data_IF_409897431447
#
_entry.id   IF_409897431447
#
_cell.length_a   1.000
_cell.length_b   1.000
_cell.length_c   1.000
_cell.angle_alpha   90.00
_cell.angle_beta   90.00
_cell.angle_gamma   90.00
#
_symmetry.space_group_name_H-M   'P 1'
#
loop_
_entity.id
_entity.type
_entity.pdbx_description
1 polymer ?
#
# COMPACT_ATOMS: atom_id res chain seq x y z
N UNK A 1 15.26 -3.58 -20.09
CA UNK A 1 13.72 -2.80 -19.51
C UNK A 1 14.94 -3.45 -18.23
N UNK A 2 14.74 -2.12 -17.12
CA UNK A 2 15.03 -2.20 -15.90
C UNK A 2 14.20 -3.29 -14.73
N UNK A 3 15.03 -3.96 -14.25
CA UNK A 3 14.76 -4.79 -13.35
C UNK A 3 14.58 -4.18 -11.80
N UNK A 4 14.02 -4.02 -10.92
CA UNK A 4 14.14 -3.25 -9.57
C UNK A 4 13.65 -4.55 -8.92
N UNK A 5 14.61 -4.83 -8.03
CA UNK A 5 14.49 -5.98 -7.17
C UNK A 5 13.65 -6.11 -6.41
N UNK A 6 12.99 -7.20 -6.10
CA UNK A 6 11.42 -6.86 -4.84
C UNK A 6 12.31 -7.44 -3.90
N UNK A 7 11.43 -6.90 -2.83
CA UNK A 7 11.52 -7.32 -1.28
C UNK A 7 10.63 -8.06 -1.08
N UNK A 8 10.51 -9.36 -0.39
CA UNK A 8 9.90 -9.87 0.26
C UNK A 8 9.56 -9.80 1.59
N UNK A 9 8.33 -8.61 1.97
CA UNK A 9 8.37 -8.99 3.59
C UNK A 9 6.30 -9.88 3.57
N UNK A 10 6.74 -10.71 4.65
CA UNK A 10 5.51 -10.89 5.06
C UNK A 10 4.94 -10.39 6.46
N UNK A 11 3.78 -9.66 6.24
CA UNK A 11 2.56 -9.41 7.51
C UNK A 11 1.05 -8.97 7.39
N UNK A 12 0.82 -8.44 8.12
CA UNK A 12 -0.95 -7.53 8.06
C UNK A 12 -0.57 -6.45 6.81
N UNK A 13 -1.75 -6.66 5.63
CA UNK A 13 -2.07 -5.46 5.09
C UNK A 13 -3.29 -4.81 5.77
N UNK A 14 -3.33 -3.89 6.33
CA UNK A 14 -4.72 -3.02 6.69
C UNK A 14 -4.86 -1.88 5.38
N UNK A 15 -6.27 -1.69 4.96
CA UNK A 15 -6.77 -1.00 4.12
C UNK A 15 -7.59 0.20 5.17
N UNK A 16 -7.21 1.31 4.98
CA UNK A 16 -7.44 2.60 6.04
C UNK A 16 -7.84 3.52 5.19
N UNK A 17 -9.18 4.28 5.50
CA UNK A 17 -9.95 5.56 4.98
C UNK A 17 -10.69 5.67 3.69
N UNK A 18 -10.48 4.04 3.11
CA UNK A 18 -11.36 3.87 1.82
C UNK A 18 -12.27 5.18 1.25
N UNK A 19 -13.31 5.25 2.55
CA UNK A 19 -14.10 6.12 1.87
C UNK A 19 -13.90 7.59 1.37
N UNK A 20 -12.58 7.91 2.29
CA UNK A 20 -12.51 9.37 2.35
C UNK A 20 -11.16 9.32 0.93
N UNK A 21 -10.55 8.65 0.60
CA UNK A 21 -9.71 8.44 -0.36
C UNK A 21 -10.53 8.57 -1.91
N UNK A 22 -11.18 7.75 -2.45
CA UNK A 22 -12.33 7.19 -3.40
C UNK A 22 -13.35 8.30 -3.85
N UNK A 23 -13.48 9.53 -2.33
CA UNK A 23 -14.09 10.33 -2.79
C UNK A 23 -13.93 11.39 -4.28
N UNK A 24 -12.56 10.99 -4.64
CA UNK A 24 -11.80 11.22 -5.81
C UNK A 24 -11.66 10.48 -7.03
N UNK A 25 -12.64 9.54 -7.04
CA UNK A 25 -12.42 8.17 -7.88
C UNK A 25 -14.06 8.53 -9.17
N UNK A 26 -12.74 9.39 -9.98
CA UNK A 26 -13.81 9.31 -11.83
C UNK A 26 -13.79 7.50 -11.97
N UNK A 27 -15.04 6.89 -12.73
CA UNK A 27 -14.80 6.08 -12.84
C UNK A 27 -14.63 5.89 -14.51
N UNK A 28 -13.44 5.36 -15.27
CA UNK A 28 -13.12 5.44 -16.48
C UNK A 28 -13.45 4.40 -16.83
N UNK A 29 -14.32 4.55 -18.45
CA UNK A 29 -15.54 3.41 -19.04
C UNK A 29 -14.42 2.69 -19.76
N UNK A 30 -13.36 3.35 -20.09
CA UNK A 30 -11.76 3.00 -21.12
C UNK A 30 -10.83 2.10 -20.41
N UNK A 31 -11.38 2.12 -19.19
CA UNK A 31 -9.83 1.13 -18.02
C UNK A 31 -10.66 0.10 -17.37
N UNK A 32 -9.57 -1.09 -17.33
CA UNK A 32 -10.02 -2.24 -16.35
C UNK A 32 -9.43 -1.26 -15.02
N UNK A 33 -9.88 -0.87 -14.16
CA UNK A 33 -9.78 -0.22 -12.67
C UNK A 33 -10.29 1.11 -12.06
N UNK A 34 -9.89 1.32 -11.05
CA UNK A 34 -10.38 2.72 -10.27
C UNK A 34 -8.77 3.82 -10.27
N UNK A 35 -9.30 4.44 -11.19
CA UNK A 35 -8.13 5.20 -11.09
C UNK A 35 -8.04 6.20 -9.67
N UNK A 36 -7.23 6.47 -8.92
CA UNK A 36 -6.33 7.37 -7.64
C UNK A 36 -5.81 8.25 -8.46
N UNK A 37 -6.52 9.51 -8.51
CA UNK A 37 -5.17 10.73 -8.61
C UNK A 37 -5.07 11.73 -7.08
N UNK A 38 -3.82 11.78 -6.87
CA UNK A 38 -3.39 12.62 -5.74
C UNK A 38 -2.13 12.53 -5.29
N UNK A 39 -1.04 13.25 -4.82
CA UNK A 39 0.25 12.87 -3.98
C UNK A 39 0.09 11.86 -3.30
N UNK A 40 1.22 10.68 -3.94
CA UNK A 40 1.69 9.66 -3.41
C UNK A 40 2.61 9.92 -2.20
N UNK A 41 2.35 9.55 -0.65
CA UNK A 41 3.32 9.74 0.12
C UNK A 41 4.07 8.14 0.66
N UNK A 42 5.22 7.66 1.20
CA UNK A 42 5.63 6.44 1.86
C UNK A 42 5.43 7.26 3.71
N UNK A 43 5.04 6.76 4.37
CA UNK A 43 5.70 7.13 5.78
C UNK A 43 5.82 5.51 6.62
N UNK A 44 7.22 5.89 7.00
CA UNK A 44 8.09 4.50 8.01
C UNK A 44 8.22 5.01 9.32
N UNK A 45 7.72 3.61 10.23
CA UNK A 45 7.25 4.13 11.53
C UNK A 45 8.94 3.76 11.97
N UNK A 46 9.42 3.99 13.29
CA UNK A 46 10.70 3.15 13.65
C UNK A 46 10.80 1.76 14.10
N UNK A 47 9.29 1.54 13.94
CA UNK A 47 9.17 -0.17 14.42
C UNK A 47 9.10 -0.80 12.76
N UNK A 48 9.54 -0.24 11.82
CA UNK A 48 9.05 -0.61 10.39
C UNK A 48 7.92 -0.98 9.62
N UNK A 49 6.93 -0.42 10.30
CA UNK A 49 5.79 0.03 9.95
C UNK A 49 5.65 0.52 8.79
N UNK A 50 5.05 0.59 7.78
CA UNK A 50 4.89 1.04 6.64
C UNK A 50 3.41 2.02 5.91
N UNK A 51 3.18 3.13 5.75
CA UNK A 51 2.36 3.35 4.86
C UNK A 51 2.61 3.75 4.05
N UNK A 52 1.41 3.87 3.00
CA UNK A 52 0.96 4.23 1.40
C UNK A 52 -0.01 5.33 2.01
N UNK A 53 0.50 6.60 1.88
CA UNK A 53 -0.36 7.91 1.88
C UNK A 53 -0.88 8.48 0.57
N UNK A 54 -1.98 8.96 0.46
CA UNK A 54 -2.81 9.91 -0.31
C UNK A 54 -3.00 10.61 -0.22
N UNK A 55 -2.54 11.93 -0.58
CA UNK A 55 -2.66 13.52 -0.03
C UNK A 55 -2.46 13.18 1.17
N UNK A 56 -1.70 12.66 1.69
CA UNK A 56 -1.00 12.97 3.29
C UNK A 56 -2.74 12.17 4.13
N UNK A 57 -3.07 11.37 3.64
CA UNK A 57 -4.14 10.12 4.28
C UNK A 57 -3.27 8.89 4.09
N UNK A 58 -3.30 8.27 5.35
CA UNK A 58 -2.90 6.95 5.37
C UNK A 58 -4.25 5.90 4.61
N UNK A 59 -3.35 5.01 3.47
CA UNK A 59 -4.51 4.05 2.66
C UNK A 59 -4.27 3.19 2.60
N UNK A 60 -3.13 2.50 2.66
CA UNK A 60 -2.40 1.03 2.78
C UNK A 60 -1.39 0.98 3.96
N UNK A 61 -1.63 0.36 5.20
CA UNK A 61 -0.84 0.05 6.16
C UNK A 61 -0.08 -1.35 5.90
N UNK A 62 0.72 -1.35 5.91
CA UNK A 62 1.95 -3.02 6.07
C UNK A 62 2.29 -3.09 7.32
N UNK A 63 2.04 -3.77 7.86
CA UNK A 63 2.94 -4.39 9.47
C UNK A 63 3.63 -5.33 8.93
N UNK A 64 4.73 -5.53 9.25
CA UNK A 64 5.65 -6.58 8.77
C UNK A 64 5.53 -7.30 10.23
N UNK A 65 5.91 -8.88 9.91
CA UNK A 65 5.85 -9.34 11.20
C UNK A 65 7.43 -9.75 11.49
N UNK A 66 7.70 -9.48 13.23
CA UNK A 66 8.39 -8.83 13.74
C UNK A 66 10.01 -9.69 13.30
N UNK A 67 10.00 -10.55 13.22
CA UNK A 67 11.32 -11.48 12.83
C UNK A 67 11.19 -11.63 11.27
N UNK A 68 10.26 -10.81 10.45
CA UNK A 68 10.68 -10.77 9.13
C UNK A 68 10.64 -12.35 8.76
N UNK A 69 10.66 -13.31 9.29
CA UNK A 69 11.05 -14.34 9.07
C UNK A 69 9.36 -15.86 8.98
N UNK A 70 9.15 -16.49 7.89
CA UNK A 70 8.00 -17.77 7.87
C UNK A 70 8.74 -18.76 6.61
N UNK A 71 8.58 -19.83 7.01
CA UNK A 71 8.57 -21.23 6.25
C UNK A 71 7.73 -20.67 5.28
N UNK A 72 8.00 -21.15 3.78
CA UNK A 72 7.19 -21.55 3.29
C UNK A 72 6.58 -22.69 3.01
N UNK A 73 5.05 -22.70 3.70
CA UNK A 73 4.30 -23.76 3.56
C UNK A 73 3.99 -24.29 2.33
N UNK A 74 4.83 -25.04 1.84
CA UNK A 74 4.62 -26.19 0.54
C UNK A 74 3.04 -27.16 0.70
#
# INVERSE_FOLDING_TARGET
MKTYPESHQQGTILIENVAIVTRSVEESPLQTGYHLSGDIGIQIAKDGRIWVCIDGIAFIRFSPHPDGKMERTT
#
